data_IF_329679318963
#
_entry.id   IF_329679318963
#
_cell.length_a   1.000
_cell.length_b   1.000
_cell.length_c   1.000
_cell.angle_alpha   90.00
_cell.angle_beta   90.00
_cell.angle_gamma   90.00
#
_symmetry.space_group_name_H-M   'P 1'
#
loop_
_entity.id
_entity.type
_entity.pdbx_description
1 polymer ?
#
# COMPACT_ATOMS: atom_id res chain seq x y z
N UNK A 1 43.42 -1.88 -42.41
CA UNK A 1 43.58 -1.57 -40.80
C UNK A 1 42.56 -0.85 -40.27
N UNK A 2 40.86 -0.88 -40.16
CA UNK A 2 40.03 -0.19 -39.75
C UNK A 2 39.69 0.10 -38.07
N UNK A 3 40.57 0.90 -37.20
CA UNK A 3 40.12 0.06 -35.61
C UNK A 3 38.79 1.12 -36.02
N UNK A 4 37.93 0.23 -35.32
CA UNK A 4 36.28 0.56 -35.07
C UNK A 4 36.77 0.98 -33.67
N UNK A 5 37.20 2.24 -33.44
CA UNK A 5 36.81 2.85 -32.10
C UNK A 5 35.42 2.43 -31.19
N UNK A 6 35.49 1.44 -30.91
CA UNK A 6 34.17 1.14 -29.65
C UNK A 6 34.71 2.52 -27.87
N UNK A 7 33.81 3.21 -28.39
CA UNK A 7 33.79 3.86 -27.22
C UNK A 7 33.12 2.82 -26.42
N UNK A 8 34.25 3.10 -25.48
CA UNK A 8 34.38 1.84 -24.01
C UNK A 8 33.02 3.37 -23.36
N UNK A 9 31.80 2.52 -22.70
CA UNK A 9 31.38 3.15 -21.41
C UNK A 9 31.92 3.05 -20.74
N UNK A 10 32.82 3.31 -19.96
CA UNK A 10 33.34 3.03 -18.90
C UNK A 10 32.37 2.71 -17.88
N UNK A 11 32.23 1.42 -17.41
CA UNK A 11 31.29 1.04 -16.21
C UNK A 11 31.41 1.78 -15.08
N UNK A 12 30.28 2.46 -14.50
CA UNK A 12 30.24 3.55 -13.49
C UNK A 12 30.14 2.71 -12.13
N UNK A 13 30.19 1.44 -11.93
CA UNK A 13 30.71 0.57 -10.87
C UNK A 13 30.62 -0.54 -10.52
N UNK A 14 31.79 -1.34 -10.20
CA UNK A 14 32.14 -2.60 -10.14
C UNK A 14 32.16 -2.80 -8.97
N UNK A 15 31.51 -3.85 -8.84
CA UNK A 15 31.15 -4.94 -7.11
C UNK A 15 31.79 -6.56 -7.03
N UNK A 16 32.57 -6.09 -5.93
CA UNK A 16 33.57 -7.41 -6.20
C UNK A 16 33.24 -7.95 -4.74
N UNK A 17 34.75 -8.99 -4.56
CA UNK A 17 35.09 -9.34 -3.29
C UNK A 17 34.22 -10.29 -2.21
N UNK A 18 32.68 -10.92 -2.72
CA UNK A 18 31.90 -11.28 -1.93
C UNK A 18 31.13 -12.28 -3.18
N UNK A 19 30.22 -12.91 -2.61
CA UNK A 19 28.80 -13.14 -3.39
C UNK A 19 27.76 -12.19 -3.80
N UNK A 20 27.59 -12.77 -5.60
CA UNK A 20 26.26 -11.84 -5.78
C UNK A 20 24.99 -12.85 -6.23
N UNK A 21 24.16 -12.51 -5.89
CA UNK A 21 23.54 -13.84 -6.08
C UNK A 21 22.84 -13.09 -7.56
N UNK A 22 22.96 -13.83 -8.73
CA UNK A 22 22.16 -12.90 -9.90
C UNK A 22 20.54 -13.51 -10.30
N UNK A 23 20.37 -14.66 -9.70
CA UNK A 23 19.02 -15.47 -10.01
C UNK A 23 18.95 -16.10 -8.96
N UNK A 24 17.78 -15.83 -7.71
CA UNK A 24 17.47 -16.86 -6.54
C UNK A 24 17.20 -18.15 -6.99
N UNK A 25 16.32 -18.31 -8.20
CA UNK A 25 16.44 -19.51 -8.60
C UNK A 25 16.75 -19.79 -10.19
N UNK A 26 17.62 -20.91 -10.42
CA UNK A 26 17.22 -21.22 -11.55
C UNK A 26 17.21 -22.92 -11.90
N UNK A 27 16.22 -23.53 -12.12
CA UNK A 27 16.08 -24.92 -11.83
C UNK A 27 16.61 -25.80 -10.65
N UNK A 28 16.68 -24.86 -9.49
CA UNK A 28 16.46 -25.32 -7.89
C UNK A 28 17.72 -25.26 -7.75
N UNK A 29 19.04 -24.27 -8.43
CA UNK A 29 19.86 -23.82 -8.04
C UNK A 29 20.37 -22.39 -7.83
N UNK A 30 20.29 -21.97 -7.36
CA UNK A 30 20.62 -20.39 -7.03
C UNK A 30 21.70 -20.23 -8.45
N UNK A 31 22.05 -18.82 -9.08
CA UNK A 31 23.04 -18.52 -9.78
C UNK A 31 23.57 -17.51 -9.38
N UNK A 32 24.98 -17.82 -9.30
CA UNK A 32 26.14 -16.72 -8.44
C UNK A 32 27.12 -16.44 -9.14
N UNK A 33 27.56 -15.09 -8.78
CA UNK A 33 28.71 -14.68 -9.57
C UNK A 33 29.83 -13.94 -8.33
N UNK A 34 31.02 -13.58 -8.94
CA UNK A 34 31.85 -12.94 -7.85
C UNK A 34 32.53 -11.65 -8.22
N UNK A 35 31.58 -10.94 -9.38
CA UNK A 35 31.95 -9.78 -9.17
C UNK A 35 30.57 -9.81 -10.59
N UNK A 36 30.28 -8.21 -10.56
CA UNK A 36 29.27 -7.26 -11.13
C UNK A 36 29.17 -6.42 -11.65
N UNK A 37 29.52 -5.37 -12.86
CA UNK A 37 29.58 -4.37 -13.33
C UNK A 37 28.20 -3.48 -13.88
N UNK A 38 28.01 -2.43 -13.31
CA UNK A 38 27.00 -1.53 -13.41
C UNK A 38 27.31 -0.60 -14.78
N UNK A 39 26.89 -0.10 -16.02
CA UNK A 39 26.81 1.22 -16.27
C UNK A 39 25.47 2.08 -16.87
N UNK A 40 25.16 3.21 -16.67
CA UNK A 40 23.26 3.74 -16.83
C UNK A 40 22.44 3.17 -16.32
N UNK A 41 22.72 2.37 -15.30
CA UNK A 41 21.74 1.78 -13.87
C UNK A 41 21.25 0.37 -14.80
N UNK A 42 22.29 -0.31 -15.57
CA UNK A 42 22.39 -1.74 -16.53
C UNK A 42 23.40 -2.52 -15.99
N UNK A 43 23.35 -3.40 -15.53
CA UNK A 43 24.64 -4.95 -15.63
C UNK A 43 24.90 -5.07 -17.16
N UNK A 44 26.06 -5.05 -16.98
CA UNK A 44 26.52 -5.22 -18.23
C UNK A 44 27.75 -6.55 -18.38
N UNK A 45 28.00 -6.15 -17.46
CA UNK A 45 29.44 -7.46 -16.93
C UNK A 45 28.99 -8.39 -15.81
N UNK A 46 29.56 -9.84 -15.58
CA UNK A 46 29.29 -10.81 -14.48
C UNK A 46 31.29 -11.48 -14.33
N UNK A 47 31.34 -11.61 -12.72
CA UNK A 47 32.68 -12.20 -13.01
C UNK A 47 33.70 -12.13 -13.64
N UNK A 48 34.63 -12.64 -14.27
CA UNK A 48 36.59 -12.12 -14.32
C UNK A 48 35.35 -10.88 -15.68
N UNK A 49 35.23 -11.00 -15.98
CA UNK A 49 34.50 -9.58 -17.43
C UNK A 49 33.97 -8.49 -16.65
N UNK A 50 33.62 -8.24 -15.46
CA UNK A 50 33.20 -7.31 -14.60
C UNK A 50 34.68 -7.07 -13.87
N UNK A 51 35.22 -7.73 -13.73
CA UNK A 51 36.58 -7.48 -12.95
C UNK A 51 37.85 -6.50 -13.98
N UNK A 52 37.79 -7.48 -15.51
CA UNK A 52 38.54 -6.48 -16.61
C UNK A 52 37.91 -5.34 -16.36
N UNK A 53 37.07 -4.52 -15.62
CA UNK A 53 36.08 -3.36 -16.23
C UNK A 53 36.76 -2.50 -14.99
N UNK A 54 37.31 -3.11 -13.63
CA UNK A 54 37.86 -2.11 -13.04
C UNK A 54 38.91 -0.93 -12.86
N UNK A 55 39.44 -1.26 -13.97
CA UNK A 55 40.65 -0.05 -14.25
C UNK A 55 40.10 0.67 -14.72
N UNK A 56 38.66 0.37 -14.84
CA UNK A 56 38.30 1.90 -16.38
C UNK A 56 36.76 2.23 -15.36
N UNK A 57 36.73 1.41 -14.00
CA UNK A 57 35.95 2.13 -13.38
C UNK A 57 35.58 3.32 -12.51
N UNK A 58 34.52 3.72 -12.49
CA UNK A 58 34.49 5.24 -11.37
C UNK A 58 33.95 5.09 -10.39
N UNK A 59 33.53 3.72 -9.82
CA UNK A 59 33.74 2.75 -8.35
C UNK A 59 33.75 2.00 -8.04
N UNK A 60 35.00 1.57 -7.39
CA UNK A 60 35.10 0.21 -7.37
C UNK A 60 34.68 -0.33 -5.77
N UNK A 61 33.32 -1.35 -5.14
CA UNK A 61 33.42 -1.59 -4.33
C UNK A 61 33.80 -3.13 -3.67
N UNK A 62 34.11 -3.32 -2.83
CA UNK A 62 34.36 -4.61 -2.19
C UNK A 62 33.65 -5.15 -0.39
N UNK A 63 32.71 -6.08 -1.47
CA UNK A 63 31.86 -6.36 -0.47
C UNK A 63 32.88 -7.46 1.00
N UNK A 64 33.67 -7.28 0.76
CA UNK A 64 34.73 -8.13 2.14
C UNK A 64 33.94 -9.25 2.98
N UNK A 65 33.67 -10.39 1.85
CA UNK A 65 32.85 -11.34 1.93
C UNK A 65 31.58 -11.30 1.84
N UNK A 66 30.85 -10.21 2.15
CA UNK A 66 29.43 -10.03 2.04
C UNK A 66 28.63 -10.19 1.07
N UNK A 67 27.84 -10.64 0.96
CA UNK A 67 26.47 -10.63 -0.63
C UNK A 67 25.85 -9.30 -0.83
N UNK A 68 26.12 -9.42 -2.55
CA UNK A 68 25.21 -8.61 -2.95
C UNK A 68 23.78 -9.14 -3.46
N UNK A 69 22.50 -8.87 -3.40
CA UNK A 69 21.39 -9.73 -4.14
C UNK A 69 20.41 -8.63 -4.91
N UNK A 70 20.05 -9.12 -5.64
CA UNK A 70 18.44 -8.39 -6.19
C UNK A 70 17.67 -7.52 -5.25
N UNK A 71 17.47 -6.23 -5.37
CA UNK A 71 16.68 -6.08 -4.24
C UNK A 71 15.38 -6.83 -4.11
N UNK A 72 14.69 -6.57 -3.50
CA UNK A 72 12.93 -6.96 -3.16
C UNK A 72 12.13 -6.17 -3.45
N UNK A 73 11.03 -6.51 -4.15
CA UNK A 73 10.00 -5.67 -4.91
C UNK A 73 8.79 -6.49 -3.50
N UNK A 74 7.64 -5.34 -3.47
CA UNK A 74 6.13 -5.54 -3.28
C UNK A 74 5.32 -6.00 -4.36
N UNK A 75 4.62 -6.88 -4.59
CA UNK A 75 3.72 -6.89 -5.98
C UNK A 75 2.14 -6.62 -5.11
N UNK A 76 2.16 -6.56 -3.75
CA UNK A 76 0.90 -6.07 -3.52
C UNK A 76 0.75 -5.49 -2.04
N UNK A 77 0.85 -3.55 -2.21
CA UNK A 77 0.65 -3.12 -0.82
C UNK A 77 -0.37 -1.62 -0.85
N UNK A 78 -0.43 -1.46 -0.02
CA UNK A 78 -1.16 -0.44 0.38
C UNK A 78 -0.72 0.90 1.21
N UNK A 79 0.65 2.10 0.23
CA UNK A 79 1.98 2.90 0.64
C UNK A 79 1.44 3.77 1.67
N UNK A 80 -0.03 4.65 0.94
CA UNK A 80 -0.55 5.56 1.04
C UNK A 80 -1.42 5.91 2.51
N UNK A 81 -2.32 4.37 1.90
CA UNK A 81 -2.69 3.75 3.64
C UNK A 81 -2.17 3.64 4.77
N UNK A 82 -0.96 2.97 4.51
CA UNK A 82 -0.53 2.71 5.85
C UNK A 82 0.77 3.45 6.41
N UNK A 83 0.69 4.73 5.36
CA UNK A 83 2.04 5.55 5.91
C UNK A 83 0.85 7.11 6.61
N UNK A 84 -0.65 7.21 5.92
CA UNK A 84 -1.71 7.61 6.77
C UNK A 84 -2.04 7.04 8.19
N UNK A 85 -2.08 6.04 8.07
CA UNK A 85 -2.46 5.33 9.38
C UNK A 85 -1.43 5.68 10.69
N UNK A 86 -0.20 5.82 10.34
CA UNK A 86 1.38 5.63 11.35
C UNK A 86 0.75 7.24 11.53
N UNK A 87 -0.40 8.11 11.64
CA UNK A 87 -0.22 9.81 11.77
C UNK A 87 -1.97 10.03 13.18
N UNK A 88 -2.05 8.24 13.04
CA UNK A 88 -2.95 8.18 13.86
C UNK A 88 -2.98 7.67 15.28
N UNK A 89 -3.66 7.36 16.33
CA UNK A 89 -3.47 6.23 17.13
C UNK A 89 -2.52 4.77 16.93
N UNK A 90 -1.81 4.47 17.48
CA UNK A 90 -0.28 3.55 17.24
C UNK A 90 -0.90 2.56 17.48
N UNK A 91 -1.95 1.72 17.14
CA UNK A 91 -2.90 0.77 17.71
C UNK A 91 -2.49 -0.86 16.79
N UNK A 92 -1.28 -1.13 15.95
CA UNK A 92 -0.99 -2.03 15.15
C UNK A 92 0.02 -2.79 16.36
N UNK A 93 0.65 -2.10 17.49
CA UNK A 93 1.27 -2.99 18.09
C UNK A 93 0.45 -3.51 19.56
N UNK A 94 -0.81 -3.12 19.55
CA UNK A 94 -1.58 -3.89 20.42
C UNK A 94 -1.60 -5.32 20.28
N UNK A 95 -1.46 -6.18 21.51
CA UNK A 95 -2.11 -7.38 21.18
C UNK A 95 -2.98 -7.96 22.02
N UNK A 96 -4.01 -6.72 22.09
CA UNK A 96 -5.60 -7.21 22.97
C UNK A 96 -6.23 -6.24 22.93
N UNK A 97 -7.58 -6.43 23.10
CA UNK A 97 -8.50 -4.87 23.49
C UNK A 97 -8.21 -3.57 24.21
N UNK A 98 -8.17 -4.09 24.98
CA UNK A 98 -7.41 -3.53 26.41
C UNK A 98 -5.82 -2.22 26.09
N UNK A 99 -5.09 -3.02 25.47
CA UNK A 99 -3.62 -2.01 24.80
C UNK A 99 -4.48 -1.60 23.36
N UNK A 100 -5.55 -1.97 23.07
CA UNK A 100 -5.66 -1.09 21.47
C UNK A 100 -6.43 0.28 21.83
N UNK A 101 -7.93 0.20 22.88
CA UNK A 101 -8.42 1.10 23.89
C UNK A 101 -7.42 1.96 24.40
N UNK A 102 -6.35 1.61 24.81
CA UNK A 102 -5.44 2.49 25.86
C UNK A 102 -4.53 3.22 24.33
N UNK A 103 -3.96 3.03 23.41
CA UNK A 103 -3.50 3.70 22.49
C UNK A 103 -4.45 4.78 21.81
N UNK A 104 -5.73 4.28 22.00
CA UNK A 104 -6.52 5.63 21.68
C UNK A 104 -6.73 6.63 22.50
N UNK A 105 -6.51 5.93 23.59
CA UNK A 105 -6.68 6.75 24.79
C UNK A 105 -5.64 7.98 25.01
N UNK A 106 -4.30 7.46 24.57
CA UNK A 106 -3.05 8.17 24.39
C UNK A 106 -2.91 9.04 23.95
N UNK A 107 -3.52 8.73 22.48
CA UNK A 107 -3.42 9.15 21.31
C UNK A 107 -4.78 10.48 21.14
N UNK A 108 -5.95 10.50 22.25
CA UNK A 108 -6.57 11.47 22.65
C UNK A 108 -6.18 12.85 23.78
N UNK A 109 -5.27 12.05 24.64
CA UNK A 109 -4.88 13.02 25.45
C UNK A 109 -3.08 13.72 25.07
N UNK A 110 -2.91 13.27 23.87
CA UNK A 110 -1.68 13.96 23.10
C UNK A 110 -2.08 14.83 22.41
N UNK A 111 -3.78 14.89 21.34
CA UNK A 111 -4.09 15.86 20.72
C UNK A 111 -5.31 16.13 21.25
N UNK A 112 -5.71 16.73 22.41
CA UNK A 112 -6.74 17.25 23.01
C UNK A 112 -8.22 17.69 22.53
N UNK A 113 -7.60 18.56 21.08
CA UNK A 113 -8.63 19.71 20.53
C UNK A 113 -8.53 18.82 19.04
N UNK A 114 -7.86 17.90 18.55
CA UNK A 114 -8.27 17.03 17.60
C UNK A 114 -9.89 16.99 17.05
N UNK A 115 -10.10 17.40 16.18
CA UNK A 115 -11.73 17.35 15.11
C UNK A 115 -12.27 16.44 15.23
N UNK A 116 -11.26 15.29 14.97
CA UNK A 116 -11.04 13.86 14.80
C UNK A 116 -10.17 12.93 15.14
N UNK A 117 -10.87 11.71 15.58
CA UNK A 117 -9.42 10.66 15.61
C UNK A 117 -10.02 9.64 14.28
N UNK A 118 -8.78 9.29 13.41
CA UNK A 118 -8.65 8.67 12.47
C UNK A 118 -7.31 7.61 12.73
N UNK A 119 -7.55 6.38 12.32
CA UNK A 119 -6.35 5.91 12.29
C UNK A 119 -6.92 4.14 11.93
N UNK A 120 -5.74 3.43 12.37
CA UNK A 120 -5.91 1.91 11.84
C UNK A 120 -4.52 1.48 11.86
N UNK A 121 -3.72 0.32 11.92
CA UNK A 121 -5.31 -1.17 11.18
C UNK A 121 -4.70 -1.94 12.82
N UNK A 122 -6.41 -1.78 13.10
CA UNK A 122 -6.19 -2.58 14.28
C UNK A 122 -6.60 -4.70 14.51
N UNK A 123 -6.37 -4.90 14.77
CA UNK A 123 -6.55 -6.54 14.81
C UNK A 123 -8.05 -6.97 15.56
N UNK A 124 -9.07 -7.46 14.47
CA UNK A 124 -10.10 -7.56 14.70
C UNK A 124 -10.73 -8.70 15.35
N UNK A 125 -9.37 -9.46 15.79
CA UNK A 125 -9.56 -10.98 16.76
C UNK A 125 -9.66 -10.15 18.01
N UNK A 126 -9.56 -9.40 18.50
CA UNK A 126 -9.83 -9.17 19.94
C UNK A 126 -10.62 -9.17 20.45
N UNK A 127 -11.93 -8.97 19.76
CA UNK A 127 -13.60 -8.75 20.11
C UNK A 127 -13.94 -9.95 19.57
N UNK A 128 -14.67 -10.72 20.18
CA UNK A 128 -15.97 -11.65 19.23
C UNK A 128 -16.73 -11.52 18.33
N UNK A 129 -16.61 -12.48 17.06
CA UNK A 129 -16.49 -12.13 15.87
C UNK A 129 -16.54 -10.89 15.35
N UNK A 130 -15.35 -10.37 15.57
CA UNK A 130 -14.91 -8.75 15.01
C UNK A 130 -15.73 -7.88 15.52
N UNK A 131 -16.55 -8.49 16.31
CA UNK A 131 -17.52 -7.29 16.64
C UNK A 131 -17.21 -6.16 17.83
N UNK A 132 -16.78 -4.99 17.75
CA UNK A 132 -16.56 -4.24 18.26
C UNK A 132 -17.27 -3.33 18.49
N UNK A 133 -18.05 -2.48 20.31
CA UNK A 133 -18.97 -1.83 20.55
C UNK A 133 -18.23 -0.36 20.46
N UNK A 134 -19.18 0.91 19.92
CA UNK A 134 -18.78 2.10 20.07
C UNK A 134 -18.75 2.44 21.22
N UNK A 135 -18.69 2.05 22.63
CA UNK A 135 -19.28 2.49 23.69
C UNK A 135 -17.52 2.39 24.44
N UNK A 136 -17.00 1.04 23.91
CA UNK A 136 -15.51 1.12 24.42
C UNK A 136 -14.45 2.50 24.03
N UNK A 137 -14.91 3.04 22.36
CA UNK A 137 -14.17 4.47 22.11
C UNK A 137 -14.93 5.16 22.82
N UNK A 138 -15.83 5.44 23.14
CA UNK A 138 -16.56 6.52 23.78
C UNK A 138 -16.14 6.75 25.20
N UNK A 139 -15.45 5.76 25.80
CA UNK A 139 -14.95 5.65 26.79
C UNK A 139 -13.65 6.62 26.84
N UNK A 140 -12.85 6.62 25.84
CA UNK A 140 -11.42 7.05 25.93
C UNK A 140 -11.74 8.68 24.92
N UNK A 141 -12.77 8.45 23.88
CA UNK A 141 -12.67 9.74 22.96
C UNK A 141 -14.00 10.50 23.33
N UNK A 142 -14.88 10.51 24.35
CA UNK A 142 -15.83 10.94 24.79
C UNK A 142 -16.98 11.35 23.12
N UNK A 143 -16.88 12.85 22.75
CA UNK A 143 -17.72 13.44 22.18
C UNK A 143 -16.75 13.57 20.52
N UNK A 144 -15.39 13.30 21.33
CA UNK A 144 -14.79 13.33 19.40
C UNK A 144 -14.99 12.25 18.40
N UNK A 145 -15.13 12.75 17.43
CA UNK A 145 -15.65 11.40 16.16
C UNK A 145 -14.09 10.49 15.67
N UNK A 146 -14.92 9.20 15.90
CA UNK A 146 -13.19 8.28 16.28
C UNK A 146 -13.75 7.17 15.15
N UNK A 147 -12.86 7.34 14.06
CA UNK A 147 -12.68 5.54 13.07
C UNK A 147 -11.57 5.04 13.24
N UNK A 148 -11.32 3.80 13.33
CA UNK A 148 -10.38 3.05 13.19
C UNK A 148 -10.97 2.01 12.06
N UNK A 149 -9.77 1.77 11.45
CA UNK A 149 -9.30 0.75 10.37
C UNK A 149 -9.01 -0.45 10.56
N UNK A 150 -9.77 -1.58 10.44
CA UNK A 150 -8.56 -3.20 10.61
C UNK A 150 -7.97 -3.66 10.08
N UNK A 151 -7.49 -4.43 9.93
CA UNK A 151 -6.20 -4.71 9.29
C UNK A 151 -6.85 -5.87 7.90
N UNK A 152 -8.30 -5.99 8.27
CA UNK A 152 -8.93 -6.81 6.84
C UNK A 152 -8.86 -5.90 6.07
N UNK A 153 -8.84 -4.33 6.18
CA UNK A 153 -9.45 -3.17 5.35
C UNK A 153 -10.63 -3.32 4.70
N UNK A 154 -11.00 -3.73 5.24
CA UNK A 154 -12.80 -4.38 4.78
C UNK A 154 -13.62 -3.73 6.15
N UNK A 155 -13.09 -3.83 7.50
CA UNK A 155 -14.08 -3.51 8.25
C UNK A 155 -13.48 -2.27 9.06
N UNK A 156 -14.36 -1.45 9.67
CA UNK A 156 -14.06 0.08 10.34
C UNK A 156 -14.90 -0.08 11.70
N UNK A 157 -14.36 0.27 12.63
CA UNK A 157 -14.93 0.61 14.05
C UNK A 157 -15.06 2.07 14.40
N UNK A 158 -16.68 2.51 14.27
CA UNK A 158 -16.65 3.95 15.22
C UNK A 158 -17.42 3.94 16.23
N UNK A 159 -17.09 5.43 16.67
CA UNK A 159 -17.85 5.77 18.27
C UNK A 159 -18.93 6.56 17.70
N UNK A 160 -19.64 6.97 18.96
CA UNK A 160 -21.31 7.17 18.88
C UNK A 160 -20.97 8.48 18.29
N UNK A 161 -19.80 9.41 18.04
CA UNK A 161 -19.79 10.68 17.61
C UNK A 161 -19.47 10.70 16.13
N UNK A 162 -18.73 9.31 15.94
CA UNK A 162 -18.83 9.14 14.51
C UNK A 162 -20.00 8.52 13.86
N UNK A 163 -20.84 7.82 14.59
CA UNK A 163 -22.08 7.12 14.07
C UNK A 163 -23.05 8.97 13.44
N UNK A 164 -22.95 9.16 14.90
CA UNK A 164 -23.82 10.87 14.66
C UNK A 164 -23.59 11.59 13.36
N UNK A 165 -22.25 11.86 13.75
CA UNK A 165 -21.81 12.67 12.14
C UNK A 165 -22.25 12.10 10.84
N UNK A 166 -22.45 10.45 10.69
CA UNK A 166 -22.59 10.13 9.43
C UNK A 166 -24.78 9.97 8.92
N UNK A 167 -24.80 10.03 10.35
CA UNK A 167 -26.20 10.17 10.52
C UNK A 167 -26.75 8.98 10.56
N UNK A 168 -26.19 7.82 10.90
CA UNK A 168 -26.20 6.15 10.80
C UNK A 168 -27.13 6.45 12.41
N UNK A 169 -28.42 5.79 12.32
CA UNK A 169 -29.37 5.26 13.12
C UNK A 169 -30.05 4.14 13.44
N UNK A 170 -30.83 3.47 13.43
CA UNK A 170 -31.26 2.27 13.39
C UNK A 170 -32.14 1.84 12.62
N UNK A 171 -32.55 2.98 11.93
CA UNK A 171 -33.76 2.85 10.68
C UNK A 171 -32.63 3.08 9.41
N UNK A 172 -31.39 3.49 9.81
CA UNK A 172 -30.41 3.72 8.42
C UNK A 172 -30.43 1.97 7.88
N UNK A 173 -30.77 1.75 6.46
CA UNK A 173 -30.54 0.36 5.61
C UNK A 173 -28.93 0.15 5.62
N UNK A 174 -28.69 -1.05 5.28
CA UNK A 174 -27.35 -1.30 4.79
C UNK A 174 -27.00 -1.18 3.28
N UNK A 175 -25.56 -0.84 3.48
CA UNK A 175 -25.57 -0.34 1.49
C UNK A 175 -25.66 -1.47 0.81
N UNK A 176 -25.29 -1.82 -0.48
CA UNK A 176 -25.11 -2.45 -1.30
C UNK A 176 -23.89 -3.22 -1.04
N UNK A 177 -24.08 -4.35 -1.07
CA UNK A 177 -22.25 -4.99 -0.90
C UNK A 177 -21.65 -4.24 0.76
N UNK A 178 -22.78 -4.25 1.87
CA UNK A 178 -21.89 -4.04 2.92
C UNK A 178 -23.41 -4.26 4.18
N UNK A 179 -22.80 -3.87 5.40
CA UNK A 179 -23.42 -4.32 6.39
C UNK A 179 -22.68 -2.97 7.76
N UNK A 180 -24.10 -2.89 8.01
CA UNK A 180 -24.12 -1.65 9.38
C UNK A 180 -24.41 -2.79 10.66
N UNK A 181 -23.31 -3.35 11.71
CA UNK A 181 -23.53 -4.51 12.66
C UNK A 181 -24.34 -3.53 13.56
N UNK A 182 -25.36 -4.06 14.15
CA UNK A 182 -26.56 -3.83 14.38
C UNK A 182 -26.74 -4.76 16.24
N UNK A 183 -26.60 -3.80 17.52
CA UNK A 183 -26.93 -4.65 18.63
C UNK A 183 -28.66 -5.30 19.08
N UNK A 184 -28.63 -6.26 19.80
CA UNK A 184 -29.88 -6.83 19.95
C UNK A 184 -31.29 -5.75 19.79
N UNK A 185 -30.66 -4.79 20.46
CA UNK A 185 -32.03 -3.13 20.33
C UNK A 185 -32.74 -3.08 18.82
N UNK A 186 -31.59 -3.24 18.24
CA UNK A 186 -31.21 -2.70 16.40
C UNK A 186 -30.56 -1.43 16.13
N UNK A 187 -30.21 -0.83 17.78
CA UNK A 187 -29.28 0.48 17.00
C UNK A 187 -27.73 -0.67 16.58
N UNK A 188 -27.09 0.83 16.29
CA UNK A 188 -25.96 0.90 15.30
C UNK A 188 -24.65 -0.04 16.68
N UNK A 189 -23.82 -0.69 16.36
CA UNK A 189 -23.09 -1.49 17.24
C UNK A 189 -21.81 -0.33 17.15
N UNK A 190 -21.53 0.31 15.80
CA UNK A 190 -20.13 1.07 16.03
C UNK A 190 -19.47 0.24 15.13
N UNK A 191 -19.61 -1.31 14.64
CA UNK A 191 -18.88 -1.96 13.27
C UNK A 191 -19.64 -1.92 11.90
N UNK A 192 -18.33 -1.51 10.94
CA UNK A 192 -19.10 -1.05 9.96
C UNK A 192 -18.25 -2.15 8.76
N UNK A 193 -18.95 -2.96 7.88
CA UNK A 193 -18.17 -4.07 7.17
C UNK A 193 -18.48 -3.56 5.91
N UNK A 194 -16.89 -4.03 4.87
CA UNK A 194 -16.96 -3.71 3.45
C UNK A 194 -17.64 -2.40 2.79
N UNK A 195 -19.11 -2.58 2.25
CA UNK A 195 -18.86 -1.07 1.35
C UNK A 195 -19.54 -0.16 2.80
N UNK A 196 -20.12 -0.35 3.67
CA UNK A 196 -20.27 0.60 5.10
C UNK A 196 -19.01 1.29 5.53
N UNK A 197 -18.10 0.31 5.90
CA UNK A 197 -16.92 0.76 6.25
C UNK A 197 -16.07 1.86 5.31
N UNK A 198 -16.04 1.47 4.03
CA UNK A 198 -15.23 2.47 2.93
C UNK A 198 -15.80 3.18 2.46
N UNK A 199 -17.34 3.15 3.00
CA UNK A 199 -18.05 4.83 2.06
C UNK A 199 -17.93 5.84 3.37
N UNK A 200 -18.07 4.96 4.94
CA UNK A 200 -17.51 5.81 5.80
C UNK A 200 -16.18 6.56 6.00
N UNK A 201 -14.90 5.95 5.57
CA UNK A 201 -13.58 6.64 5.28
C UNK A 201 -13.27 7.37 4.27
N UNK A 202 -14.51 7.23 3.05
CA UNK A 202 -14.31 7.79 1.86
C UNK A 202 -15.25 8.99 1.98
N UNK A 203 -16.56 9.24 3.06
CA UNK A 203 -17.47 9.95 2.70
C UNK A 203 -17.96 11.11 3.91
N UNK A 204 -17.31 10.41 5.07
CA UNK A 204 -17.51 10.60 6.62
C UNK A 204 -16.51 11.31 7.22
N UNK A 205 -15.33 10.62 7.04
CA UNK A 205 -14.09 10.98 8.05
C UNK A 205 -13.67 11.73 6.92
N UNK A 206 -12.80 12.98 7.79
CA UNK A 206 -12.03 13.70 6.98
C UNK A 206 -11.01 13.46 6.33
N UNK A 207 -11.14 13.75 4.74
CA UNK A 207 -10.09 13.66 3.85
C UNK A 207 -8.88 14.35 4.66
N UNK A 208 -7.60 13.48 3.87
CA UNK A 208 -6.07 14.47 4.11
C UNK A 208 -6.23 15.36 2.95
N UNK A 209 -5.31 16.31 3.37
CA UNK A 209 -5.07 17.42 1.92
C UNK A 209 -4.14 16.69 0.89
N UNK A 210 -4.01 17.13 -0.02
CA UNK A 210 -3.35 16.58 -1.09
C UNK A 210 -1.24 16.75 -0.84
N UNK A 211 -1.39 17.74 0.07
CA UNK A 211 -0.44 17.74 0.72
C UNK A 211 -0.14 16.75 2.04
N UNK A 212 -0.36 16.27 2.79
CA UNK A 212 -0.56 15.22 3.36
C UNK A 212 -0.57 13.85 2.89
N UNK A 213 -1.02 13.32 2.07
CA UNK A 213 -1.08 12.00 0.72
C UNK A 213 0.48 12.73 0.05
N UNK A 214 1.16 13.59 -0.24
CA UNK A 214 2.46 13.61 -0.52
C UNK A 214 3.58 13.41 0.09
N UNK A 215 2.76 13.94 1.65
CA UNK A 215 3.18 13.15 2.85
C UNK A 215 3.92 11.71 3.00
N UNK A 216 2.20 10.82 2.64
CA UNK A 216 2.27 9.27 2.90
C UNK A 216 3.05 9.17 1.63
N UNK A 217 3.31 9.83 0.52
CA UNK A 217 4.34 9.04 -0.49
C UNK A 217 5.45 8.97 -0.41
N UNK A 218 6.00 9.76 0.17
CA UNK A 218 7.37 10.12 0.84
C UNK A 218 7.57 9.41 1.29
N UNK A 219 6.92 9.69 2.54
CA UNK A 219 7.56 8.27 4.13
C UNK A 219 7.39 6.65 3.41
N UNK A 220 6.28 6.50 3.01
CA UNK A 220 5.83 5.18 2.41
C UNK A 220 7.29 4.33 1.74
N UNK A 221 7.60 5.57 0.43
CA UNK A 221 8.70 5.35 -0.09
C UNK A 221 10.03 5.31 0.20
N UNK A 222 10.26 6.38 1.16
CA UNK A 222 11.62 6.13 1.97
C UNK A 222 11.43 4.98 3.10
N UNK A 223 10.74 4.77 3.54
CA UNK A 223 11.02 3.39 4.44
C UNK A 223 10.64 1.93 3.51
N UNK A 224 10.20 1.82 2.20
CA UNK A 224 10.74 0.92 1.68
C UNK A 224 11.64 0.52 0.84
N UNK A 225 12.51 1.68 0.88
CA UNK A 225 13.94 1.82 -0.06
C UNK A 225 14.94 1.54 1.67
N UNK A 226 14.57 2.26 2.65
CA UNK A 226 15.53 1.53 4.08
C UNK A 226 15.59 0.36 4.47
N UNK A 227 14.16 -0.16 4.22
CA UNK A 227 14.41 -1.83 4.15
C UNK A 227 14.81 -2.61 2.98
N UNK A 228 15.59 -1.98 1.86
CA UNK A 228 15.71 -2.87 0.51
C UNK A 228 15.03 -2.71 -0.42
N UNK A 229 13.50 -2.75 -0.68
CA UNK A 229 13.03 -2.87 -1.34
C UNK A 229 12.83 -1.12 -2.54
N UNK A 230 13.04 -1.68 -3.20
CA UNK A 230 13.05 -0.70 -4.86
C UNK A 230 12.34 -0.86 -5.65
N UNK A 231 11.35 -1.59 -5.65
CA UNK A 231 9.43 -1.08 -6.24
C UNK A 231 8.65 -2.17 -5.54
N UNK A 232 7.37 -1.36 -5.67
CA UNK A 232 5.96 -1.90 -5.22
C UNK A 232 5.05 -1.26 -6.03
N UNK A 233 4.20 -2.09 -5.95
CA UNK A 233 2.36 -2.00 -6.40
C UNK A 233 1.92 -1.76 -5.45
N UNK A 234 1.38 -0.04 -5.39
CA UNK A 234 0.15 0.52 -5.04
C UNK A 234 -1.28 -0.83 -5.69
N UNK A 235 -1.31 -1.27 -4.72
CA UNK A 235 -2.85 -2.47 -5.21
C UNK A 235 -4.21 -1.55 -5.34
N UNK A 236 -4.61 -0.36 -4.85
CA UNK A 236 -5.28 0.09 -4.88
C UNK A 236 -5.52 1.52 -5.23
N UNK A 237 -5.25 2.02 -6.57
CA UNK A 237 -5.47 3.27 -6.56
C UNK A 237 -6.55 3.86 -7.24
N UNK A 238 -7.32 4.93 -6.81
CA UNK A 238 -8.67 4.93 -7.13
C UNK A 238 -7.87 7.02 -8.30
N UNK A 239 -8.93 7.45 -9.13
CA UNK A 239 -8.46 8.56 -9.88
C UNK A 239 -8.16 9.53 -9.54
N UNK A 240 -8.22 9.56 -8.00
CA UNK A 240 -8.08 11.23 -7.64
C UNK A 240 -6.63 10.83 -6.91
N UNK A 241 -6.64 9.55 -6.37
CA UNK A 241 -5.10 9.52 -5.86
C UNK A 241 -3.80 9.29 -6.99
N UNK A 242 -4.21 9.29 -8.22
CA UNK A 242 -2.96 9.67 -8.94
C UNK A 242 -2.55 10.38 -9.12
N UNK A 243 -3.24 11.83 -8.57
CA UNK A 243 -2.48 12.95 -8.41
C UNK A 243 -1.36 12.89 -6.78
N UNK A 244 -1.90 12.44 -6.18
CA UNK A 244 -0.82 12.44 -5.16
C UNK A 244 0.58 12.14 -5.37
N UNK A 245 0.17 10.88 -6.57
CA UNK A 245 1.86 10.10 -6.85
C UNK A 245 2.66 11.53 -8.24
N UNK A 246 1.37 12.00 -8.66
CA UNK A 246 2.27 12.57 -9.68
C UNK A 246 2.50 14.12 -8.53
N UNK A 247 2.24 14.02 -8.18
CA UNK A 247 2.64 15.59 -7.42
C UNK A 247 4.13 15.06 -6.15
N UNK A 248 4.38 14.14 -5.88
CA UNK A 248 5.36 13.29 -5.60
C UNK A 248 6.63 13.35 -6.40
N UNK A 249 6.33 12.76 -7.01
CA UNK A 249 7.26 12.35 -8.18
C UNK A 249 7.85 13.83 -8.91
N UNK A 250 6.96 15.15 -9.10
CA UNK A 250 7.45 16.64 -9.47
C UNK A 250 8.18 16.48 -8.25
N UNK A 251 7.75 16.80 -7.28
CA UNK A 251 8.46 17.44 -5.70
C UNK A 251 9.76 16.37 -5.76
N UNK A 252 10.42 15.26 -6.39
CA UNK A 252 11.35 14.50 -6.46
C UNK A 252 10.92 13.92 -4.59
N UNK A 253 9.62 13.14 -4.29
CA UNK A 253 9.73 12.49 -3.48
C UNK A 253 9.02 11.14 -3.36
N UNK A 254 9.53 10.28 -4.76
CA UNK A 254 9.86 8.97 -4.56
C UNK A 254 10.69 8.26 -4.46
N UNK A 255 10.65 7.57 -3.47
CA UNK A 255 12.44 6.87 -3.35
C UNK A 255 12.87 5.62 -3.96
N UNK A 256 11.30 4.92 -4.13
CA UNK A 256 11.24 3.75 -4.95
C UNK A 256 10.16 3.92 -6.01
N UNK A 257 10.38 2.75 -6.82
CA UNK A 257 9.52 2.77 -7.97
C UNK A 257 8.50 2.37 -7.79
N UNK A 258 7.37 3.13 -8.32
CA UNK A 258 5.72 2.34 -7.86
C UNK A 258 5.27 2.12 -9.07
N UNK A 259 4.12 1.24 -9.31
CA UNK A 259 3.45 1.05 -9.99
C UNK A 259 2.24 1.34 -9.29
N UNK A 260 1.49 1.83 -10.21
CA UNK A 260 -0.33 2.01 -9.39
C UNK A 260 -1.11 0.93 -10.19
N UNK A 261 -1.51 0.20 -9.61
CA UNK A 261 -3.04 -0.66 -9.75
C UNK A 261 -4.41 0.13 -10.06
N UNK A 262 -5.02 0.54 -10.87
CA UNK A 262 -5.94 1.41 -11.16
C UNK A 262 -7.18 0.62 -10.66
N UNK A 263 -8.26 0.71 -9.21
CA UNK A 263 -9.28 -0.20 -9.20
C UNK A 263 -10.04 -0.19 -10.73
N UNK A 264 -10.88 -1.07 -10.84
CA UNK A 264 -11.88 -1.59 -11.57
C UNK A 264 -13.14 -1.51 -10.78
N UNK A 265 -14.16 -0.44 -10.85
CA UNK A 265 -15.84 -0.78 -10.29
C UNK A 265 -16.59 -2.09 -10.94
N UNK A 266 -16.96 -3.02 -10.23
CA UNK A 266 -17.78 -3.63 -11.03
C UNK A 266 -19.18 -2.81 -11.54
N UNK A 267 -19.47 -2.04 -10.80
CA UNK A 267 -20.76 -1.48 -11.50
C UNK A 267 -20.20 -0.49 -12.87
N UNK A 268 -19.26 0.14 -12.98
CA UNK A 268 -18.80 1.25 -13.76
C UNK A 268 -17.31 1.27 -14.45
N UNK A 269 -16.83 -0.38 -14.13
CA UNK A 269 -15.44 -0.27 -15.44
C UNK A 269 -15.39 0.22 -16.43
N UNK A 270 -16.76 -0.10 -17.75
CA UNK A 270 -16.75 0.17 -18.83
C UNK A 270 -16.45 1.62 -18.92
N UNK A 271 -16.92 2.54 -18.40
CA UNK A 271 -16.96 4.26 -18.47
C UNK A 271 -15.36 3.95 -18.05
N UNK A 272 -15.06 3.34 -16.92
CA UNK A 272 -13.51 3.95 -16.45
C UNK A 272 -12.31 3.30 -17.43
N UNK A 273 -12.68 2.60 -18.54
CA UNK A 273 -11.63 2.61 -19.53
C UNK A 273 -10.83 3.65 -19.90
N UNK A 274 -11.46 4.58 -20.44
CA UNK A 274 -11.21 5.89 -20.96
C UNK A 274 -10.61 6.66 -20.03
N UNK A 275 -10.81 6.82 -18.87
CA UNK A 275 -10.05 7.46 -17.63
C UNK A 275 -8.68 6.81 -17.26
N UNK A 276 -8.70 5.30 -17.39
CA UNK A 276 -7.76 4.38 -16.73
C UNK A 276 -6.55 5.01 -18.29
N UNK A 277 -7.29 5.26 -19.39
CA UNK A 277 -5.79 5.52 -20.35
C UNK A 277 -5.21 6.93 -20.22
N UNK A 278 -6.03 7.47 -19.62
CA UNK A 278 -5.95 8.88 -19.62
C UNK A 278 -4.83 9.22 -18.22
N UNK A 279 -5.10 8.27 -17.35
CA UNK A 279 -4.06 8.33 -15.99
C UNK A 279 -2.81 7.74 -16.89
N UNK A 280 -2.96 6.55 -17.49
CA UNK A 280 -2.07 5.95 -17.72
C UNK A 280 -1.34 7.07 -18.60
N UNK A 281 -1.86 7.49 -19.44
CA UNK A 281 -1.03 8.35 -20.46
C UNK A 281 -0.63 9.94 -19.93
N UNK A 282 -0.79 10.40 -18.47
CA UNK A 282 -0.61 11.46 -17.67
C UNK A 282 0.59 10.79 -16.44
N UNK A 283 0.75 9.98 -16.32
CA UNK A 283 1.71 8.64 -15.59
C UNK A 283 2.67 9.04 -16.45
N UNK A 284 2.71 8.40 -17.71
CA UNK A 284 3.57 8.17 -18.59
C UNK A 284 4.43 9.37 -18.95
N UNK A 285 3.49 10.49 -19.35
CA UNK A 285 3.92 11.92 -19.75
C UNK A 285 4.91 12.64 -18.13
N UNK A 286 4.12 12.47 -17.12
CA UNK A 286 4.66 13.31 -15.90
C UNK A 286 6.51 12.13 -15.67
N UNK A 287 6.03 10.96 -15.91
CA UNK A 287 7.46 10.14 -15.14
C UNK A 287 9.02 10.66 -16.58
N UNK A 288 8.32 10.35 -18.08
CA UNK A 288 9.33 11.41 -18.85
C UNK A 288 9.77 12.69 -18.55
N UNK A 289 9.16 13.36 -18.05
CA UNK A 289 9.20 14.61 -17.51
C UNK A 289 10.52 14.86 -16.66
N UNK A 290 9.87 13.77 -15.70
CA UNK A 290 11.15 13.75 -14.73
C UNK A 290 12.10 12.79 -14.57
N UNK A 291 12.08 11.94 -15.63
CA UNK A 291 13.25 11.48 -16.04
C UNK A 291 14.81 12.16 -16.82
N UNK A 292 15.72 12.00 -16.52
CA UNK A 292 16.62 12.39 -17.09
C UNK A 292 17.23 11.38 -18.26
N UNK A 293 18.21 11.72 -19.46
CA UNK A 293 18.76 10.49 -20.05
C UNK A 293 19.17 9.61 -19.70
N UNK A 294 19.94 9.72 -18.31
CA UNK A 294 20.17 8.46 -17.38
C UNK A 294 19.31 7.62 -16.68
N UNK A 295 18.25 8.19 -17.05
CA UNK A 295 16.80 6.87 -16.76
C UNK A 295 15.87 6.89 -18.12
N UNK A 296 16.31 6.63 -19.35
CA UNK A 296 15.51 6.46 -20.21
C UNK A 296 15.36 4.69 -19.66
N UNK A 297 13.80 4.62 -20.27
CA UNK A 297 13.28 3.51 -19.74
C UNK A 297 12.99 2.82 -18.26
N UNK A 298 13.50 3.99 -17.13
CA UNK A 298 13.56 3.67 -15.88
C UNK A 298 12.82 4.39 -14.93
N UNK A 299 11.31 4.28 -15.53
CA UNK A 299 10.39 5.49 -14.68
C UNK A 299 10.30 5.16 -13.41
N UNK A 300 10.22 6.45 -12.05
CA UNK A 300 9.75 6.20 -10.71
C UNK A 300 8.26 5.64 -10.50
N UNK A 301 7.78 6.16 -11.37
CA UNK A 301 6.29 6.36 -11.06
C UNK A 301 5.61 5.29 -12.26
N UNK A 302 5.16 4.67 -12.88
CA UNK A 302 3.94 3.64 -14.11
C UNK A 302 2.59 3.39 -13.51
N UNK A 303 1.66 3.35 -14.58
CA UNK A 303 0.20 2.68 -14.65
C UNK A 303 -0.06 2.10 -15.66
N UNK A 304 0.61 0.93 -14.91
CA UNK A 304 0.16 -0.59 -15.75
C UNK A 304 -0.76 -1.42 -15.87
N UNK A 305 -0.94 -1.66 -14.42
CA UNK A 305 -1.79 -2.69 -14.00
C UNK A 305 -2.95 -1.68 -13.85
N UNK A 306 -4.73 -2.37 -14.10
CA UNK A 306 -5.54 -2.72 -13.66
C UNK A 306 -6.20 -3.74 -12.45
N UNK A 307 -6.82 -3.48 -11.24
CA UNK A 307 -7.01 -3.72 -9.91
C UNK A 307 -8.44 -4.12 -10.19
N UNK A 308 -9.34 -5.91 -10.19
CA UNK A 308 -10.08 -6.01 -9.81
C UNK A 308 -10.24 -6.70 -8.21
N UNK A 309 -11.94 -6.73 -7.91
CA UNK A 309 -11.85 -7.71 -6.63
C UNK A 309 -13.11 -8.52 -6.98
N UNK A 310 -12.40 -9.73 -7.01
CA UNK A 310 -13.91 -10.47 -7.64
C UNK A 310 -14.78 -10.98 -6.10
N UNK A 311 -14.67 -10.71 -5.07
CA UNK A 311 -15.37 -11.03 -3.86
C UNK A 311 -14.60 -10.22 -2.49
N UNK A 312 -14.77 -10.05 -1.33
CA UNK A 312 -14.03 -10.05 -0.07
C UNK A 312 -13.10 -11.09 0.29
N UNK A 313 -13.35 -11.33 1.98
CA UNK A 313 -12.55 -11.85 2.96
C UNK A 313 -13.28 -13.62 3.84
N UNK A 314 -12.37 -14.01 3.99
CA UNK A 314 -12.77 -15.28 4.78
C UNK A 314 -14.05 -14.97 5.83
N UNK A 315 -12.66 -14.20 6.43
CA UNK A 315 -13.01 -13.69 8.20
C UNK A 315 -14.83 -13.15 7.82
N UNK A 316 -14.67 -12.36 6.92
CA UNK A 316 -16.43 -11.78 7.22
C UNK A 316 -17.77 -12.37 6.40
N UNK A 317 -17.00 -13.48 6.13
CA UNK A 317 -18.15 -14.51 5.44
C UNK A 317 -18.08 -13.52 4.05
N UNK A 318 -17.47 -13.24 3.24
CA UNK A 318 -17.60 -12.02 2.26
C UNK A 318 -16.64 -12.64 0.80
N UNK A 319 -15.94 -13.38 1.26
CA UNK A 319 -15.18 -13.95 0.26
C UNK A 319 -16.44 -15.23 -0.40
N UNK A 320 -16.03 -15.27 -1.91
CA UNK A 320 -17.28 -16.28 -2.70
C UNK A 320 -16.55 -17.74 -2.40
N UNK A 321 -17.33 -18.62 -1.80
CA UNK A 321 -16.89 -20.13 -2.02
C UNK A 321 -17.77 -20.93 -3.02
N UNK A 322 -16.71 -21.74 -3.29
CA UNK A 322 -17.40 -23.25 -4.17
C UNK A 322 -18.22 -23.85 -3.13
N UNK A 323 -18.44 -23.86 -2.19
CA UNK A 323 -19.24 -24.59 -0.70
C UNK A 323 -19.76 -23.70 0.39
N UNK A 324 -20.53 -23.74 0.93
CA UNK A 324 -20.93 -23.17 2.16
C UNK A 324 -19.97 -23.05 2.99
N UNK A 325 -19.45 -21.72 3.72
CA UNK A 325 -18.49 -22.01 4.92
C UNK A 325 -19.34 -22.88 5.96
N UNK A 326 -17.74 -23.53 6.66
CA UNK A 326 -18.00 -24.41 7.46
C UNK A 326 -19.03 -24.15 8.73
N UNK A 327 -18.66 -23.10 9.19
CA UNK A 327 -18.95 -22.31 10.17
C UNK A 327 -20.47 -21.32 10.07
N UNK A 328 -21.05 -21.26 8.58
CA UNK A 328 -22.21 -20.33 8.69
C UNK A 328 -22.50 -21.62 6.82
N UNK A 329 -23.39 -22.71 7.58
CA UNK A 329 -23.59 -23.84 6.37
C UNK A 329 -24.57 -22.57 5.28
N UNK A 330 -25.42 -21.76 5.15
CA UNK A 330 -26.13 -21.22 4.39
C UNK A 330 -25.81 -20.30 3.73
N UNK A 331 -24.21 -20.04 4.06
CA UNK A 331 -23.70 -18.80 2.63
C UNK A 331 -23.01 -19.21 2.27
N UNK A 332 -22.56 -18.57 1.12
CA UNK A 332 -21.44 -18.66 0.53
C UNK A 332 -20.49 -17.81 0.15
N UNK A 333 -21.08 -16.58 0.63
CA UNK A 333 -20.51 -15.25 0.25
C UNK A 333 -21.10 -14.50 -0.57
N UNK A 334 -20.15 -13.05 -1.03
CA UNK A 334 -20.78 -12.20 -1.82
C UNK A 334 -19.96 -12.08 -2.55
N UNK A 335 -20.25 -12.20 -3.83
CA UNK A 335 -19.36 -11.92 -5.45
C UNK A 335 -19.78 -10.80 -5.42
N UNK A 336 -18.80 -9.73 -6.21
CA UNK A 336 -19.19 -8.56 -6.67
C UNK A 336 -18.97 -8.28 -8.20
N UNK A 337 -19.25 -9.33 -8.86
CA UNK A 337 -19.26 -9.89 -10.17
C UNK A 337 -20.33 -10.62 -10.62
N UNK A 338 -21.29 -10.04 -11.24
CA UNK A 338 -22.48 -10.71 -11.63
C UNK A 338 -22.68 -10.74 -13.13
#
# INVERSE_FOLDING_TARGET
>A
MTQTSRTVVPAQTVISGGTILVQAEHQGTPVTSHAIAFADGRVIALGDDALALQPHAVEVIDLKGGMLAPALGDGHAHPVFGALEATGPQVRSATNLDELVRAVADFKVANPDAPWIVGGSYDATFAEGGMFDAHWLDAVTGDTPTVLRSWDYHTAWVNSAALRAAGITAETPDPPLGRIVRRDDGSPLGTLQEAAANHFLAEVAPRPTLAQHVDAVDSATREYAQLGMTWVQDAWVEPADVEHYLAALTQRRLHTRVNLALRADPFSWRDQVAVFEDMRDRVRAASAAASGPADEGRSRLTAHTVKFFLDGVIENHSASLTAPYADRPHDRGLPNWS
#
